data_IF_127063579182
#
_entry.id   IF_127063579182
#
_cell.length_a   1.000
_cell.length_b   1.000
_cell.length_c   1.000
_cell.angle_alpha   90.00
_cell.angle_beta   90.00
_cell.angle_gamma   90.00
#
_symmetry.space_group_name_H-M   'P 1'
#
loop_
_entity.id
_entity.type
_entity.pdbx_description
1 polymer ?
#
# COMPACT_ATOMS: atom_id res chain seq x y z
N UNK A 1 -21.72 -24.89 -11.90
CA UNK A 1 -21.47 -24.95 -10.73
C UNK A 1 -20.10 -24.05 -10.81
N UNK A 2 -19.74 -23.20 -10.23
CA UNK A 2 -18.57 -22.74 -9.70
C UNK A 2 -17.41 -23.31 -8.82
N UNK A 3 -15.94 -23.45 -9.64
CA UNK A 3 -14.88 -24.14 -8.84
C UNK A 3 -14.81 -23.84 -7.68
N UNK A 4 -14.89 -25.08 -6.98
CA UNK A 4 -15.15 -25.07 -5.25
C UNK A 4 -13.44 -25.52 -4.64
N UNK A 5 -12.57 -24.99 -3.82
CA UNK A 5 -11.57 -25.64 -3.65
C UNK A 5 -11.25 -26.94 -3.05
N UNK A 6 -10.96 -27.67 -3.11
CA UNK A 6 -11.09 -29.51 -2.86
C UNK A 6 -11.01 -29.71 -1.56
N UNK A 7 -9.94 -28.97 -0.86
CA UNK A 7 -9.77 -29.16 0.31
C UNK A 7 -8.92 -27.93 1.07
N UNK A 8 -9.36 -27.70 1.94
CA UNK A 8 -8.11 -26.83 3.11
C UNK A 8 -6.83 -26.89 2.88
N UNK A 9 -6.41 -25.28 2.51
CA UNK A 9 -5.27 -24.99 2.53
C UNK A 9 -4.29 -25.23 3.65
N UNK A 10 -3.38 -26.12 3.78
CA UNK A 10 -1.92 -26.23 5.21
C UNK A 10 -1.41 -25.06 5.55
N UNK A 11 -1.52 -24.66 6.56
CA UNK A 11 -0.58 -23.35 7.16
C UNK A 11 0.42 -22.48 6.65
N UNK A 12 1.33 -23.85 6.22
CA UNK A 12 2.34 -23.64 5.61
C UNK A 12 2.21 -22.50 4.43
N UNK A 13 1.53 -23.43 3.49
CA UNK A 13 0.95 -23.00 1.96
C UNK A 13 0.23 -21.68 2.00
N UNK A 14 -0.50 -21.42 2.96
CA UNK A 14 -0.81 -20.00 3.45
C UNK A 14 -0.12 -19.06 3.43
N UNK A 15 0.63 -19.62 4.47
CA UNK A 15 1.89 -18.74 4.57
C UNK A 15 2.81 -18.17 3.52
N UNK A 16 3.61 -19.22 2.83
CA UNK A 16 4.16 -19.08 1.73
C UNK A 16 3.32 -18.16 0.84
N UNK A 17 2.07 -18.07 0.42
CA UNK A 17 1.39 -17.36 -0.27
C UNK A 17 1.47 -15.82 -0.08
N UNK A 18 1.00 -15.81 1.39
CA UNK A 18 1.55 -14.15 2.53
C UNK A 18 2.52 -13.98 2.16
N UNK A 19 3.80 -14.63 2.31
CA UNK A 19 5.36 -13.76 2.42
C UNK A 19 5.14 -12.74 1.47
N UNK A 20 4.70 -13.41 0.26
CA UNK A 20 4.63 -11.74 -1.06
C UNK A 20 3.91 -10.51 -0.81
N UNK A 21 3.26 -10.93 0.12
CA UNK A 21 2.11 -9.67 0.20
C UNK A 21 3.06 -8.87 1.17
N UNK A 22 3.95 -7.64 0.83
CA UNK A 22 4.96 -6.70 1.25
C UNK A 22 4.00 -4.94 1.10
N UNK A 23 3.45 -4.50 2.21
CA UNK A 23 3.00 -3.23 2.04
C UNK A 23 4.46 -2.36 1.53
N UNK A 24 4.79 -1.64 0.86
CA UNK A 24 5.39 -0.10 0.62
C UNK A 24 5.14 0.77 1.23
N UNK A 25 6.04 1.68 1.87
CA UNK A 25 5.94 2.89 2.83
C UNK A 25 5.75 4.05 1.25
N UNK A 26 4.89 5.01 1.56
CA UNK A 26 4.85 5.85 0.45
C UNK A 26 5.84 6.70 0.40
N UNK A 27 6.31 7.28 -0.64
CA UNK A 27 7.10 8.28 -0.69
C UNK A 27 6.39 9.37 -0.44
N UNK A 28 6.81 10.22 0.49
CA UNK A 28 6.41 11.62 0.91
C UNK A 28 7.76 12.84 1.40
N UNK A 29 7.36 13.89 0.30
CA UNK A 29 7.90 14.68 0.43
C UNK A 29 7.27 16.36 1.52
N UNK A 30 8.69 17.04 2.10
CA UNK A 30 8.33 17.95 2.55
C UNK A 30 7.53 19.63 1.59
N UNK A 31 6.33 19.75 1.41
CA UNK A 31 5.52 20.64 1.01
C UNK A 31 6.63 21.95 1.51
N UNK A 32 7.11 22.51 0.42
CA UNK A 32 7.93 24.44 0.35
C UNK A 32 7.24 25.03 0.91
N UNK A 33 5.67 25.38 1.01
CA UNK A 33 5.12 26.41 1.26
C UNK A 33 4.83 25.76 2.80
N UNK A 34 3.97 25.15 3.47
CA UNK A 34 3.65 24.41 4.64
C UNK A 34 4.40 23.70 5.52
N UNK A 35 4.91 23.23 5.26
CA UNK A 35 6.21 22.39 5.96
C UNK A 35 5.77 21.11 6.20
N UNK A 36 4.86 20.85 6.00
CA UNK A 36 3.91 19.61 6.09
C UNK A 36 4.31 18.29 5.16
N UNK A 37 4.11 17.29 5.17
CA UNK A 37 3.88 16.13 4.38
C UNK A 37 3.64 15.92 3.18
N UNK A 38 3.77 15.89 2.04
CA UNK A 38 2.80 15.42 1.06
C UNK A 38 3.21 14.42 0.16
N UNK A 39 2.28 14.37 -0.90
CA UNK A 39 2.91 12.84 -1.96
C UNK A 39 3.58 13.76 -2.91
N UNK A 40 4.52 13.46 -3.81
CA UNK A 40 5.38 14.18 -4.43
C UNK A 40 4.71 13.78 -5.71
N UNK A 41 4.78 14.98 -6.49
CA UNK A 41 4.09 15.06 -7.88
C UNK A 41 2.49 15.32 -7.43
N UNK A 42 1.86 15.75 -6.39
CA UNK A 42 0.74 16.27 -6.03
C UNK A 42 0.69 17.43 -5.29
N UNK A 43 -0.60 18.04 -5.64
CA UNK A 43 -1.10 19.18 -4.67
C UNK A 43 -0.71 18.78 -3.04
N UNK A 44 0.02 19.50 -2.49
CA UNK A 44 -0.18 19.74 -1.15
C UNK A 44 -1.87 20.18 -0.95
N UNK A 45 -2.55 18.89 0.13
CA UNK A 45 -4.13 19.28 0.55
C UNK A 45 -3.89 20.22 1.50
N UNK A 46 -3.08 20.62 2.03
CA UNK A 46 -3.42 21.57 2.98
C UNK A 46 -3.10 23.14 2.74
N UNK A 47 -1.92 23.25 1.76
CA UNK A 47 -1.94 24.37 1.26
C UNK A 47 -1.83 24.55 -0.14
N UNK A 48 -2.69 23.83 -0.66
CA UNK A 48 -3.49 23.79 -1.97
C UNK A 48 -2.51 24.15 -3.27
N UNK A 49 -0.90 24.69 -2.78
CA UNK A 49 0.14 24.63 -4.29
C UNK A 49 0.91 23.70 -4.41
N UNK A 50 1.53 23.53 -5.52
CA UNK A 50 2.44 22.57 -6.08
C UNK A 50 3.64 21.75 -5.39
#
# INVERSE_FOLDING_TARGET
>A
MPPQPKRKISSRRRGKRRAGIKLTLPHLLKCPHCGRVKAGHRLCGNCRQY
#
